data_IF_710503573391
#
_entry.id   IF_710503573391
#
_cell.length_a   1.000
_cell.length_b   1.000
_cell.length_c   1.000
_cell.angle_alpha   90.00
_cell.angle_beta   90.00
_cell.angle_gamma   90.00
#
_symmetry.space_group_name_H-M   'P 1'
#
loop_
_entity.id
_entity.type
_entity.pdbx_description
1 polymer ?
#
# COMPACT_ATOMS: atom_id res chain seq x y z
N UNK A 1 -3.39 -19.04 8.41
CA UNK A 1 -2.80 -17.53 9.45
C UNK A 1 -2.18 -16.55 8.60
N UNK A 2 -2.46 -15.35 7.90
CA UNK A 2 -1.69 -14.96 7.06
C UNK A 2 -1.50 -13.65 8.31
N UNK A 3 -0.24 -14.00 7.92
CA UNK A 3 1.20 -12.71 8.65
C UNK A 3 0.87 -11.28 7.94
N UNK A 4 0.12 -10.51 9.06
CA UNK A 4 0.14 -9.38 8.61
C UNK A 4 1.35 -8.91 9.54
N UNK A 5 2.41 -9.01 8.76
CA UNK A 5 3.70 -8.66 9.13
C UNK A 5 4.73 -7.60 8.34
N UNK A 6 4.30 -7.05 7.47
CA UNK A 6 4.31 -6.12 6.94
C UNK A 6 4.06 -4.70 7.49
N UNK A 7 5.11 -3.95 7.71
CA UNK A 7 4.94 -2.54 8.27
C UNK A 7 6.11 -1.80 7.10
N UNK A 8 5.80 -0.53 6.60
CA UNK A 8 6.48 0.18 6.48
C UNK A 8 5.92 1.86 6.13
N UNK A 9 6.97 2.58 5.70
CA UNK A 9 6.74 3.63 5.40
C UNK A 9 8.08 4.69 4.09
N UNK A 10 7.28 6.03 4.50
CA UNK A 10 8.17 6.59 2.73
C UNK A 10 7.29 7.70 2.63
N UNK A 11 6.80 8.42 1.27
CA UNK A 11 6.25 9.32 1.04
C UNK A 11 5.25 8.82 -0.08
N UNK A 12 4.48 9.59 -0.24
CA UNK A 12 3.44 9.85 -1.07
C UNK A 12 3.15 10.78 -1.66
N UNK A 13 1.97 10.17 -3.17
CA UNK A 13 1.13 11.58 -4.01
C UNK A 13 0.21 11.30 -4.02
N UNK A 14 -0.47 11.99 -4.20
CA UNK A 14 -1.67 12.12 -4.56
C UNK A 14 -2.15 12.77 -6.08
N UNK A 15 -2.65 12.13 -6.91
CA UNK A 15 -2.92 12.97 -8.31
C UNK A 15 -4.63 11.94 -8.71
N UNK A 16 -5.34 12.89 -8.73
CA UNK A 16 -7.08 12.83 -8.32
C UNK A 16 -7.13 11.37 -7.77
N UNK A 17 -7.94 10.02 -8.24
CA UNK A 17 -7.86 9.00 -7.44
C UNK A 17 -6.87 8.17 -7.01
N UNK A 18 -5.47 8.78 -7.86
CA UNK A 18 -4.39 7.93 -7.31
C UNK A 18 -3.02 7.88 -6.42
N UNK A 19 -3.57 7.35 -5.86
CA UNK A 19 -2.66 7.39 -4.34
C UNK A 19 -1.10 6.37 -4.62
N UNK A 20 -0.19 6.92 -4.57
CA UNK A 20 1.06 6.52 -4.64
C UNK A 20 2.10 6.39 -3.58
N UNK A 21 2.52 5.17 -3.08
CA UNK A 21 3.68 5.39 -1.81
C UNK A 21 4.44 4.99 -2.43
N UNK A 22 5.76 5.68 -2.39
CA UNK A 22 6.84 5.42 -2.27
C UNK A 22 7.28 4.63 -1.12
N UNK A 23 7.88 3.40 -0.66
CA UNK A 23 8.01 2.58 0.20
C UNK A 23 9.88 2.94 0.23
N UNK A 24 9.87 3.19 1.34
CA UNK A 24 11.51 3.90 1.60
C UNK A 24 11.80 3.04 2.65
N UNK A 25 11.18 2.76 3.64
CA UNK A 25 11.77 1.20 4.70
C UNK A 25 10.23 0.46 4.60
N UNK A 26 11.14 -0.82 4.89
CA UNK A 26 9.96 -1.81 5.21
C UNK A 26 10.21 -3.08 5.68
N UNK A 27 9.38 -3.66 6.45
CA UNK A 27 10.35 -5.06 7.48
C UNK A 27 10.59 -6.04 6.47
N UNK A 28 10.09 -6.07 5.46
CA UNK A 28 10.68 -7.18 4.20
C UNK A 28 11.41 -6.09 3.15
N UNK A 29 12.75 -6.20 2.66
CA UNK A 29 13.84 -5.38 2.05
C UNK A 29 13.09 -5.44 1.16
N UNK A 30 12.22 -6.40 0.10
CA UNK A 30 11.85 -6.87 -0.71
C UNK A 30 11.37 -5.02 -1.89
N UNK A 31 10.74 -4.71 -0.81
CA UNK A 31 9.74 -3.83 -0.61
C UNK A 31 10.72 -2.34 -0.93
N UNK A 32 11.73 -2.06 -0.47
CA UNK A 32 12.15 -0.73 -0.29
C UNK A 32 12.60 -0.22 -1.95
N UNK A 33 12.25 1.00 -2.44
CA UNK A 33 12.15 1.51 -3.53
C UNK A 33 11.05 1.32 -4.50
N UNK A 34 10.26 0.40 -4.03
CA UNK A 34 9.14 0.20 -4.69
C UNK A 34 8.29 1.45 -4.81
N UNK A 35 7.18 1.43 -5.76
CA UNK A 35 6.24 2.72 -5.73
C UNK A 35 4.93 1.80 -6.25
N UNK A 36 4.03 1.89 -5.44
CA UNK A 36 2.90 0.91 -5.36
C UNK A 36 1.64 2.09 -5.44
N UNK A 37 1.24 1.74 -6.83
CA UNK A 37 -0.15 2.84 -6.84
C UNK A 37 -1.53 1.91 -6.46
N UNK A 38 -2.52 3.05 -5.90
CA UNK A 38 -3.90 2.32 -5.36
C UNK A 38 -4.54 3.12 -5.78
N UNK A 39 -6.14 2.77 -5.85
CA UNK A 39 -7.36 3.89 -5.83
C UNK A 39 -7.43 4.36 -4.68
N UNK A 40 -7.80 5.73 -4.63
CA UNK A 40 -8.08 6.00 -2.95
C UNK A 40 -9.27 7.07 -3.12
N UNK A 41 -10.47 7.13 -2.57
CA UNK A 41 -11.48 7.75 -2.36
C UNK A 41 -11.34 8.71 -0.70
N UNK A 42 -12.17 9.73 -0.93
CA UNK A 42 -12.76 9.85 1.10
C UNK A 42 -14.16 10.50 0.58
N UNK A 43 -14.77 9.50 1.53
CA UNK A 43 -16.01 10.12 2.01
C UNK A 43 -16.33 10.14 3.50
N UNK A 44 -16.96 11.34 3.60
CA UNK A 44 -16.73 11.46 5.20
C UNK A 44 -15.71 11.57 6.25
N UNK A 45 -15.30 10.77 7.25
CA UNK A 45 -14.65 10.55 7.81
C UNK A 45 -13.36 9.26 7.51
N UNK A 46 -13.53 8.96 6.60
CA UNK A 46 -13.64 7.51 6.00
C UNK A 46 -12.33 7.82 4.78
N UNK A 47 -11.37 7.27 4.71
CA UNK A 47 -10.69 6.98 3.07
C UNK A 47 -10.71 5.81 3.12
N UNK A 48 -10.79 5.42 1.97
CA UNK A 48 -11.14 3.84 1.10
C UNK A 48 -9.62 3.92 0.00
N UNK A 49 -8.83 3.02 0.41
CA UNK A 49 -7.65 2.80 -0.71
C UNK A 49 -7.97 0.71 -1.29
N UNK A 50 -8.02 0.97 -2.03
CA UNK A 50 -7.80 0.02 -2.85
C UNK A 50 -6.94 -0.54 -4.12
N UNK A 51 -6.32 -1.82 -4.38
CA UNK A 51 -5.44 -1.89 -5.21
C UNK A 51 -4.66 -3.28 -5.44
N UNK A 52 -3.67 -3.64 -5.89
CA UNK A 52 -3.24 -4.88 -5.98
C UNK A 52 -1.55 -5.03 -5.67
N UNK A 53 -1.61 -5.33 -3.97
CA UNK A 53 0.13 -5.58 -3.59
C UNK A 53 0.49 -6.22 -4.62
N UNK A 54 2.11 -6.34 -4.93
CA UNK A 54 2.63 -7.53 -5.77
C UNK A 54 3.56 -8.61 -4.77
N UNK A 55 3.00 -9.44 -4.18
CA UNK A 55 4.02 -9.90 -3.37
C UNK A 55 5.40 -11.06 -3.94
N UNK A 56 6.23 -10.43 -3.42
CA UNK A 56 7.40 -10.34 -3.62
C UNK A 56 8.03 -11.77 -3.14
N UNK A 57 8.65 -12.53 -3.82
CA UNK A 57 9.47 -13.72 -3.21
C UNK A 57 11.19 -13.65 -3.99
N UNK A 58 12.06 -13.37 -3.64
CA UNK A 58 13.51 -13.51 -4.21
C UNK A 58 13.30 -12.25 -5.15
N UNK A 59 12.99 -11.37 -4.67
CA UNK A 59 12.61 -10.08 -5.38
C UNK A 59 12.19 -10.45 -6.79
N UNK A 60 11.32 -11.50 -7.13
CA UNK A 60 10.47 -11.15 -7.61
C UNK A 60 9.06 -11.41 -7.69
N UNK A 61 8.30 -10.50 -8.61
CA UNK A 61 6.73 -10.94 -8.14
C UNK A 61 6.27 -12.68 -8.54
N UNK A 62 5.26 -12.92 -7.49
CA UNK A 62 5.07 -14.32 -7.35
C UNK A 62 3.41 -14.57 -7.69
N UNK A 63 2.55 -13.46 -6.99
CA UNK A 63 0.89 -12.79 -7.46
C UNK A 63 0.97 -11.48 -6.87
N UNK A 64 -0.71 -10.87 -7.44
CA UNK A 64 -0.58 -10.02 -6.51
C UNK A 64 -1.94 -10.11 -5.54
N UNK A 65 -1.92 -9.52 -4.03
CA UNK A 65 -2.57 -9.68 -3.29
C UNK A 65 -3.82 -7.83 -3.39
N UNK A 66 -5.37 -8.48 -3.70
CA UNK A 66 -5.84 -7.57 -3.53
C UNK A 66 -5.88 -7.23 -2.13
N UNK A 67 -6.04 -6.04 -1.91
CA UNK A 67 -6.02 -5.45 -0.87
C UNK A 67 -7.13 -4.36 -1.10
N UNK A 68 -8.07 -4.11 -0.24
CA UNK A 68 -8.88 -2.96 0.46
C UNK A 68 -9.07 -2.37 1.62
N UNK A 69 -8.42 -1.19 2.05
CA UNK A 69 -8.64 -0.91 3.29
C UNK A 69 -9.37 0.28 3.86
N UNK A 70 -10.01 0.52 4.97
CA UNK A 70 -10.72 1.58 5.11
C UNK A 70 -10.48 2.09 6.08
N UNK A 71 -9.76 3.27 5.89
CA UNK A 71 -8.93 3.90 7.62
C UNK A 71 -10.21 5.10 8.03
N UNK A 72 -10.25 5.50 9.19
CA UNK A 72 -11.15 6.46 9.91
C UNK A 72 -10.29 7.74 10.17
N UNK A 73 -10.56 8.83 10.08
CA UNK A 73 -9.53 9.91 10.36
C UNK A 73 -9.67 10.19 12.13
N UNK A 74 -8.73 9.86 12.38
CA UNK A 74 -8.70 10.30 14.11
C UNK A 74 -8.46 11.53 14.23
N UNK A 75 -8.90 12.58 15.40
CA UNK A 75 -8.85 13.83 15.70
C UNK A 75 -8.00 13.83 17.40
#
# INVERSE_FOLDING_TARGET
>A
MFRTTGAGSGTYTVQGTTYTEKVEFFSDPAYIGQSIPFSCRTDGDRLYQNGNLPILQDGKKVRDLKLEEIYRRVE
#
